data_IF_286987725513
#
_entry.id   IF_286987725513
#
_cell.length_a   1.000
_cell.length_b   1.000
_cell.length_c   1.000
_cell.angle_alpha   90.00
_cell.angle_beta   90.00
_cell.angle_gamma   90.00
#
_symmetry.space_group_name_H-M   'P 1'
#
loop_
_entity.id
_entity.type
_entity.pdbx_description
1 polymer ?
#
# COMPACT_ATOMS: atom_id res chain seq x y z
N UNK A 1 24.58 33.85 41.23
CA UNK A 1 24.96 33.50 39.69
C UNK A 1 24.05 32.46 39.68
N UNK A 2 22.97 32.62 39.59
CA UNK A 2 22.12 31.18 38.57
C UNK A 2 21.99 31.58 37.08
N UNK A 3 22.25 29.79 36.79
CA UNK A 3 22.05 29.40 35.49
C UNK A 3 20.70 28.65 35.57
N UNK A 4 19.91 29.36 35.08
CA UNK A 4 18.75 28.86 34.59
C UNK A 4 17.96 29.62 33.58
N UNK A 5 18.73 29.63 32.26
CA UNK A 5 17.43 29.91 31.15
C UNK A 5 17.47 28.57 30.07
N UNK A 6 16.20 29.14 29.54
CA UNK A 6 15.33 29.03 28.92
C UNK A 6 15.38 27.39 27.88
N UNK A 7 14.15 26.27 28.28
CA UNK A 7 13.93 25.26 27.43
C UNK A 7 13.17 26.35 26.07
N UNK A 8 13.11 26.16 24.97
CA UNK A 8 12.55 26.88 24.11
C UNK A 8 11.06 25.88 23.76
N UNK A 9 9.79 26.43 24.49
CA UNK A 9 8.69 26.42 23.89
C UNK A 9 8.38 26.51 22.47
N UNK A 10 8.21 24.81 21.81
CA UNK A 10 8.21 25.41 20.57
C UNK A 10 6.53 23.75 20.20
N UNK A 11 5.37 24.27 21.02
CA UNK A 11 3.88 23.26 20.90
C UNK A 11 3.29 24.27 19.76
N UNK A 12 4.19 23.37 18.33
CA UNK A 12 3.37 23.22 17.51
C UNK A 12 2.15 22.57 17.16
N UNK A 13 0.53 23.27 17.27
CA UNK A 13 -0.25 23.03 17.53
C UNK A 13 -0.30 21.88 15.66
N UNK A 14 -0.42 20.33 16.48
CA UNK A 14 -0.96 19.87 15.35
C UNK A 14 -2.31 19.81 15.03
N UNK A 15 -2.69 19.66 13.27
CA UNK A 15 -4.36 20.11 13.47
C UNK A 15 -4.87 18.93 13.84
N UNK A 16 -6.33 19.71 14.70
CA UNK A 16 -6.99 19.37 15.45
C UNK A 16 -8.12 18.40 14.42
N UNK A 17 -7.88 16.69 13.61
CA UNK A 17 -9.14 16.46 13.66
C UNK A 17 -10.63 16.52 13.86
N UNK A 18 -10.93 17.61 13.22
CA UNK A 18 -12.68 17.66 13.89
C UNK A 18 -13.51 16.19 14.03
N UNK A 19 -14.47 16.64 15.20
CA UNK A 19 -14.84 15.00 16.14
C UNK A 19 -16.49 15.32 14.45
N UNK A 20 -16.46 13.92 14.35
CA UNK A 20 -17.17 13.36 13.29
C UNK A 20 -18.70 13.72 13.69
N UNK A 21 -19.20 14.62 12.79
CA UNK A 21 -20.59 15.06 12.70
C UNK A 21 -21.75 14.18 12.92
N UNK A 22 -22.18 14.03 14.05
CA UNK A 22 -23.08 12.85 14.53
C UNK A 22 -24.23 12.88 14.23
N UNK A 23 -24.39 12.43 13.07
CA UNK A 23 -25.80 12.44 12.23
C UNK A 23 -26.03 11.35 12.58
N UNK A 24 -27.21 10.74 13.23
CA UNK A 24 -27.90 9.54 14.00
C UNK A 24 -28.42 9.07 12.67
N UNK A 25 -28.34 7.97 11.73
CA UNK A 25 -28.44 6.98 10.91
C UNK A 25 -28.44 5.77 11.75
N UNK A 26 -28.70 4.52 12.15
CA UNK A 26 -28.35 3.80 12.57
C UNK A 26 -27.54 2.81 11.35
N UNK A 27 -26.54 2.80 11.66
CA UNK A 27 -25.87 1.85 10.84
C UNK A 27 -25.73 0.33 11.08
N UNK A 28 -25.55 -0.69 10.21
CA UNK A 28 -26.03 -1.89 10.10
C UNK A 28 -24.79 -1.73 10.42
N UNK A 29 -24.58 -2.00 11.57
CA UNK A 29 -23.05 -2.73 12.51
C UNK A 29 -22.24 -4.17 11.91
N UNK A 30 -21.34 -3.95 11.52
CA UNK A 30 -20.37 -4.88 11.22
C UNK A 30 -20.65 -5.97 12.62
N UNK A 31 -21.31 -7.13 12.32
CA UNK A 31 -21.26 -7.97 13.84
C UNK A 31 -20.06 -9.26 13.40
N UNK A 32 -19.53 -9.73 12.94
CA UNK A 32 -18.78 -10.93 12.59
C UNK A 32 -18.07 -10.73 11.55
N UNK A 33 -16.88 -10.64 11.70
CA UNK A 33 -15.91 -10.36 10.32
C UNK A 33 -14.68 -11.49 10.23
N UNK A 34 -14.93 -12.34 8.92
CA UNK A 34 -13.74 -13.42 8.87
C UNK A 34 -12.35 -12.57 8.35
N UNK A 35 -11.37 -12.93 9.47
CA UNK A 35 -9.97 -12.62 8.95
C UNK A 35 -9.77 -13.54 8.19
N UNK A 36 -9.42 -13.36 7.01
CA UNK A 36 -8.28 -14.09 5.64
C UNK A 36 -7.03 -14.32 5.76
N UNK A 37 -6.61 -13.97 6.95
CA UNK A 37 -4.88 -13.83 6.86
C UNK A 37 -4.85 -15.00 8.17
N UNK A 38 -3.53 -15.22 8.77
CA UNK A 38 -2.73 -15.72 9.47
C UNK A 38 -1.45 -14.90 10.20
N UNK A 39 -1.01 -15.50 11.66
CA UNK A 39 0.00 -14.63 12.15
C UNK A 39 -0.76 -13.48 12.60
N UNK A 40 0.90 -12.47 13.26
CA UNK A 40 0.14 -11.74 13.63
C UNK A 40 -0.72 -10.76 13.11
N UNK A 41 -1.04 -10.76 12.10
CA UNK A 41 -2.12 -9.68 11.40
C UNK A 41 -3.20 -10.31 11.83
N UNK A 42 -3.68 -11.21 11.57
CA UNK A 42 -4.81 -12.72 12.03
C UNK A 42 -4.93 -11.76 13.71
N UNK A 43 -4.11 -11.60 14.21
CA UNK A 43 -3.85 -11.42 15.81
C UNK A 43 -4.72 -9.91 16.10
N UNK A 44 -3.68 -8.69 15.17
CA UNK A 44 -4.13 -7.56 15.31
C UNK A 44 -5.92 -7.56 14.95
N UNK A 45 -6.21 -7.85 13.92
CA UNK A 45 -7.45 -7.51 13.23
C UNK A 45 -8.52 -8.23 14.77
N UNK A 46 -8.06 -9.26 15.17
CA UNK A 46 -9.11 -10.41 16.24
C UNK A 46 -8.77 -9.03 17.75
N UNK A 47 -7.89 -8.66 17.51
CA UNK A 47 -8.11 -7.66 18.60
C UNK A 47 -8.90 -6.40 18.73
N UNK A 48 -8.45 -5.86 16.92
CA UNK A 48 -9.85 -4.40 16.41
C UNK A 48 -11.30 -5.43 16.95
N UNK A 49 -11.51 -6.25 15.99
CA UNK A 49 -12.87 -6.81 16.44
C UNK A 49 -13.49 -6.71 17.87
N UNK A 50 -12.63 -7.18 19.02
CA UNK A 50 -12.59 -7.59 20.30
C UNK A 50 -13.09 -6.07 21.08
N UNK A 51 -11.72 -5.03 20.32
CA UNK A 51 -11.92 -3.37 21.18
C UNK A 51 -13.31 -2.40 20.45
N UNK A 52 -13.67 -3.36 19.15
CA UNK A 52 -14.84 -2.38 18.63
C UNK A 52 -16.33 -3.55 19.37
N UNK A 53 -16.57 -4.44 19.41
CA UNK A 53 -17.75 -5.12 20.05
C UNK A 53 -18.06 -6.33 19.08
N UNK A 54 -17.01 -6.18 18.04
CA UNK A 54 -17.72 -7.08 16.69
C UNK A 54 -17.07 -8.55 16.91
N UNK A 55 -17.56 -9.88 16.32
CA UNK A 55 -17.40 -11.27 16.36
C UNK A 55 -16.29 -11.49 15.15
N UNK A 56 -15.23 -12.59 15.80
CA UNK A 56 -14.05 -12.64 14.74
C UNK A 56 -13.94 -14.22 14.07
N UNK A 57 -13.87 -14.15 13.24
CA UNK A 57 -13.54 -16.06 12.80
C UNK A 57 -12.20 -15.80 12.44
N UNK A 58 -11.54 -16.81 12.59
CA UNK A 58 -9.99 -16.66 12.02
C UNK A 58 -10.25 -18.30 11.26
N UNK A 59 -9.35 -18.26 9.94
CA UNK A 59 -9.47 -19.32 9.20
C UNK A 59 -7.89 -19.81 9.05
N UNK A 60 -7.60 -20.93 9.34
CA UNK A 60 -6.23 -21.80 9.26
C UNK A 60 -6.16 -22.42 8.52
N UNK A 61 -4.74 -23.04 7.93
CA UNK A 61 -4.53 -24.54 7.26
C UNK A 61 -3.82 -25.32 8.38
N UNK A 62 -3.98 -26.19 8.45
CA UNK A 62 -3.33 -27.40 9.04
C UNK A 62 -2.23 -27.16 9.96
N UNK A 63 -0.78 -26.42 9.74
CA UNK A 63 0.11 -26.54 10.45
C UNK A 63 0.25 -25.30 11.41
N UNK A 64 -1.18 -24.53 10.77
CA UNK A 64 -1.38 -23.47 11.99
C UNK A 64 -2.76 -23.83 13.14
N UNK A 65 -3.01 -24.74 13.36
CA UNK A 65 -4.07 -25.25 13.80
C UNK A 65 -3.49 -24.76 15.24
N UNK A 66 -2.73 -25.02 16.02
CA UNK A 66 -2.37 -24.33 17.29
C UNK A 66 -1.72 -22.98 17.42
N UNK A 67 -1.96 -22.13 16.29
CA UNK A 67 -1.63 -20.78 16.33
C UNK A 67 -2.18 -20.06 17.10
N UNK A 68 -1.50 -19.06 18.01
CA UNK A 68 -1.83 -17.50 18.78
C UNK A 68 -3.34 -17.51 18.25
N UNK A 69 -3.49 -16.77 17.19
CA UNK A 69 -4.47 -16.14 16.49
C UNK A 69 -5.74 -17.50 16.36
N UNK A 70 -5.45 -18.30 16.05
CA UNK A 70 -6.74 -19.29 16.11
C UNK A 70 -7.32 -19.56 17.52
N UNK A 71 -6.42 -19.21 18.87
CA UNK A 71 -7.21 -19.32 19.79
C UNK A 71 -7.69 -18.24 20.54
N UNK A 72 -6.77 -17.42 20.04
CA UNK A 72 -7.51 -15.83 20.29
C UNK A 72 -8.45 -15.49 19.51
N UNK A 73 -9.21 -16.02 18.28
CA UNK A 73 -11.07 -15.45 17.82
C UNK A 73 -11.66 -15.90 18.66
N UNK A 74 -13.09 -15.63 18.21
CA UNK A 74 -14.27 -16.34 18.87
C UNK A 74 -14.73 -17.63 18.03
N UNK A 75 -14.05 -17.92 16.66
CA UNK A 75 -14.97 -19.18 16.25
C UNK A 75 -13.20 -18.92 15.28
N UNK A 76 -12.47 -20.39 15.30
CA UNK A 76 -11.83 -20.91 14.27
C UNK A 76 -12.32 -21.62 13.50
N UNK A 77 -11.81 -21.84 11.61
CA UNK A 77 -12.17 -22.73 11.19
C UNK A 77 -10.88 -23.73 10.25
N UNK A 78 -10.93 -24.58 9.97
CA UNK A 78 -9.44 -25.23 9.21
C UNK A 78 -10.07 -24.88 6.94
N UNK A 79 -8.91 -24.52 6.87
CA UNK A 79 -9.40 -24.62 5.49
C UNK A 79 -8.85 -25.60 4.43
N UNK A 80 -8.44 -26.65 5.37
CA UNK A 80 -7.46 -27.81 5.55
C UNK A 80 -5.86 -27.46 4.54
N UNK A 81 -5.50 -28.64 3.87
CA UNK A 81 -3.98 -28.21 3.32
C UNK A 81 -3.26 -27.79 4.46
N UNK A 82 -2.12 -28.44 3.57
CA UNK A 82 -0.52 -27.58 4.67
C UNK A 82 0.31 -26.30 3.68
N UNK A 83 -0.44 -26.21 2.51
CA UNK A 83 0.46 -24.84 1.99
C UNK A 83 -0.23 -23.65 1.39
N UNK A 84 0.26 -22.27 1.22
CA UNK A 84 -0.64 -21.68 0.97
C UNK A 84 -1.84 -21.41 -0.19
N UNK A 85 -1.48 -22.22 -0.79
CA UNK A 85 -1.73 -22.81 -2.59
C UNK A 85 -3.30 -23.30 -1.96
N UNK A 86 -2.89 -24.53 -1.36
CA UNK A 86 -4.09 -24.90 -0.94
C UNK A 86 -5.45 -24.97 0.23
N UNK A 87 -4.87 -23.74 1.13
CA UNK A 87 -5.73 -23.14 2.15
C UNK A 87 -5.54 -21.60 1.88
N UNK A 88 -4.65 -20.75 2.14
CA UNK A 88 -4.74 -19.30 2.71
C UNK A 88 -5.46 -18.31 1.19
N UNK A 89 -4.50 -19.12 -0.20
CA UNK A 89 -4.95 -18.47 -1.47
C UNK A 89 -6.19 -19.06 -2.03
N UNK A 90 -7.13 -19.82 -1.42
CA UNK A 90 -8.27 -20.71 -2.41
C UNK A 90 -9.49 -19.82 -2.22
N UNK A 91 -9.76 -18.92 -2.77
CA UNK A 91 -11.15 -18.28 -2.35
C UNK A 91 -12.00 -18.89 -1.93
N UNK A 92 -12.24 -20.17 -2.48
CA UNK A 92 -13.82 -20.80 -2.56
C UNK A 92 -13.90 -21.22 -1.21
N UNK A 93 -12.35 -21.70 -0.75
CA UNK A 93 -12.78 -21.88 0.97
C UNK A 93 -12.90 -21.36 1.94
N UNK A 94 -12.62 -20.11 1.76
CA UNK A 94 -12.64 -18.98 2.78
C UNK A 94 -14.04 -18.18 2.26
N UNK A 95 -14.73 -18.45 1.01
CA UNK A 95 -16.15 -17.60 0.82
C UNK A 95 -16.78 -18.76 1.76
N UNK A 96 -16.86 -20.14 1.76
CA UNK A 96 -17.43 -20.86 2.30
C UNK A 96 -17.50 -20.91 3.93
N UNK A 97 -16.18 -21.02 4.67
CA UNK A 97 -16.09 -20.56 5.87
C UNK A 97 -17.23 -19.69 6.20
N UNK A 98 -16.86 -18.39 5.45
CA UNK A 98 -17.54 -17.04 5.61
C UNK A 98 -19.39 -17.51 5.97
N UNK A 99 -19.92 -17.92 4.83
CA UNK A 99 -21.50 -18.53 4.68
C UNK A 99 -21.64 -19.36 5.68
N UNK A 100 -20.64 -20.54 6.20
CA UNK A 100 -20.94 -21.54 7.41
C UNK A 100 -21.17 -20.55 8.61
N UNK A 101 -20.35 -19.93 8.96
CA UNK A 101 -20.13 -19.01 10.48
C UNK A 101 -20.76 -18.13 10.17
N UNK A 102 -21.80 -17.09 9.25
CA UNK A 102 -22.72 -16.51 8.78
C UNK A 102 -21.88 -14.90 9.43
N UNK A 103 -20.37 -15.01 9.33
CA UNK A 103 -19.80 -13.99 8.71
C UNK A 103 -20.42 -13.03 7.81
N UNK A 104 -20.64 -11.80 8.34
CA UNK A 104 -21.15 -10.34 7.09
C UNK A 104 -20.06 -9.61 6.41
N UNK A 105 -18.93 -9.84 6.83
CA UNK A 105 -17.68 -9.15 6.66
C UNK A 105 -16.23 -9.71 6.28
N UNK A 106 -15.34 -9.68 5.35
CA UNK A 106 -13.75 -10.18 5.51
C UNK A 106 -12.44 -9.28 5.53
N UNK A 107 -12.19 -9.37 6.11
CA UNK A 107 -11.20 -8.45 5.98
C UNK A 107 -9.56 -9.14 5.74
N UNK A 108 -9.20 -8.77 4.86
CA UNK A 108 -7.58 -9.55 4.00
C UNK A 108 -6.43 -9.42 4.76
N UNK A 109 -6.17 -8.55 5.36
CA UNK A 109 -5.32 -8.32 6.20
C UNK A 109 -3.88 -7.26 5.33
N UNK A 110 -2.53 -8.62 5.46
CA UNK A 110 -1.88 -8.07 3.99
C UNK A 110 -1.01 -9.62 3.79
N UNK A 111 -0.17 -9.28 2.56
CA UNK A 111 -0.15 -10.78 2.29
C UNK A 111 -0.91 -11.56 1.26
N UNK A 112 -1.13 -12.70 0.97
CA UNK A 112 -1.79 -13.60 0.18
C UNK A 112 -3.08 -12.50 -0.59
N UNK A 113 -4.14 -12.84 -0.21
CA UNK A 113 -4.98 -12.53 -1.03
C UNK A 113 -5.54 -10.66 -1.31
N UNK A 114 -5.09 -10.25 0.05
CA UNK A 114 -4.71 -8.65 0.26
C UNK A 114 -5.03 -7.68 -0.92
N UNK A 115 -4.41 -7.89 -1.89
CA UNK A 115 -4.13 -7.25 -3.42
C UNK A 115 -4.68 -7.82 -4.32
N UNK A 116 -5.80 -8.96 -4.44
CA UNK A 116 -6.70 -9.76 -4.91
C UNK A 116 -7.91 -9.25 -5.49
N UNK A 117 -7.84 -8.48 -6.63
CA UNK A 117 -9.29 -7.84 -7.26
C UNK A 117 -10.23 -8.75 -7.34
N UNK A 118 -9.98 -10.61 -8.14
CA UNK A 118 -10.91 -11.51 -7.87
C UNK A 118 -11.45 -12.12 -6.59
N UNK A 119 -10.41 -12.10 -5.67
CA UNK A 119 -10.90 -12.05 -4.47
C UNK A 119 -12.13 -11.28 -3.56
N UNK A 120 -11.40 -9.77 -3.72
CA UNK A 120 -12.21 -8.75 -3.15
C UNK A 120 -13.57 -8.83 -4.27
N UNK A 121 -13.78 -9.10 -5.03
CA UNK A 121 -15.45 -9.09 -6.18
C UNK A 121 -16.02 -10.52 -5.54
N UNK A 122 -14.95 -11.84 -5.21
CA UNK A 122 -15.73 -12.90 -4.77
C UNK A 122 -16.23 -12.56 -3.83
N UNK A 123 -15.92 -11.75 -2.63
CA UNK A 123 -16.39 -11.55 -1.29
C UNK A 123 -17.78 -10.63 -1.59
N UNK A 124 -17.82 -9.42 -2.49
CA UNK A 124 -18.60 -8.62 -2.58
C UNK A 124 -20.25 -9.40 -3.65
N UNK A 125 -19.50 -10.27 -4.47
CA UNK A 125 -20.39 -11.34 -5.12
C UNK A 125 -21.09 -12.03 -4.20
N UNK A 126 -20.57 -12.52 -3.05
CA UNK A 126 -21.13 -13.51 -2.24
C UNK A 126 -21.98 -12.83 -0.50
N UNK A 127 -22.39 -11.60 -1.27
CA UNK A 127 -23.22 -10.60 -0.35
C UNK A 127 -22.75 -10.19 0.76
N UNK A 128 -21.10 -10.28 0.89
CA UNK A 128 -20.33 -9.69 2.24
C UNK A 128 -19.42 -8.39 2.29
N UNK A 129 -19.82 -8.37 3.28
CA UNK A 129 -19.01 -6.88 2.93
C UNK A 129 -16.60 -7.13 2.98
N UNK A 130 -16.79 -6.69 1.75
CA UNK A 130 -15.24 -6.16 2.03
C UNK A 130 -14.54 -5.23 2.67
N UNK A 131 -13.44 -5.44 3.53
CA UNK A 131 -13.36 -4.38 4.28
C UNK A 131 -11.66 -4.23 3.46
N UNK A 132 -11.65 -3.26 2.92
CA UNK A 132 -10.38 -3.11 1.49
C UNK A 132 -11.17 -2.13 0.68
N UNK A 133 -10.30 -1.80 -0.11
CA UNK A 133 -10.54 -0.67 -1.91
C UNK A 133 -10.94 -1.65 -2.46
N UNK A 134 -11.90 -1.28 -3.60
CA UNK A 134 -12.36 -1.17 -4.68
C UNK A 134 -11.59 -1.91 -5.17
N UNK A 135 -12.27 -3.40 -6.11
CA UNK A 135 -11.53 -4.03 -6.83
C UNK A 135 -10.90 -3.31 -8.11
N UNK A 136 -11.96 -2.27 -8.67
CA UNK A 136 -10.92 -1.55 -9.67
C UNK A 136 -9.70 -1.07 -9.57
N UNK A 137 -9.68 -1.12 -7.77
CA UNK A 137 -8.47 -0.16 -7.62
C UNK A 137 -7.24 -0.84 -7.38
N UNK A 138 -7.56 -1.68 -6.76
CA UNK A 138 -6.41 -2.90 -6.98
C UNK A 138 -5.75 -3.58 -8.08
N UNK A 139 -6.81 -3.52 -8.82
CA UNK A 139 -6.12 -3.95 -10.52
C UNK A 139 -5.82 -2.88 -11.07
N UNK A 140 -5.90 -1.32 -11.05
CA UNK A 140 -5.59 -0.25 -11.76
C UNK A 140 -4.43 -0.08 -10.95
N UNK A 141 -4.39 -0.13 -9.42
CA UNK A 141 -2.69 0.50 -8.64
C UNK A 141 -2.00 -0.89 -8.41
N UNK A 142 -1.95 -2.02 -8.31
CA UNK A 142 -1.26 -3.35 -8.50
C UNK A 142 -0.37 -3.72 -10.05
N UNK A 143 -1.09 -2.56 -11.13
CA UNK A 143 -0.52 -2.33 -12.45
C UNK A 143 1.00 -1.62 -12.18
N UNK A 144 1.78 -1.80 -12.28
CA UNK A 144 2.84 -0.71 -12.44
C UNK A 144 2.79 0.44 -13.51
N UNK A 145 2.34 -0.17 -14.95
CA UNK A 145 1.85 1.05 -15.93
C UNK A 145 0.67 1.64 -15.58
N UNK A 146 -0.28 1.17 -15.29
CA UNK A 146 -1.16 1.67 -14.98
C UNK A 146 -1.20 2.58 -13.88
N UNK A 147 -0.50 2.33 -13.22
CA UNK A 147 -0.41 3.07 -11.86
C UNK A 147 0.49 4.38 -11.81
N UNK A 148 1.52 4.52 -12.51
CA UNK A 148 2.36 5.31 -12.85
C UNK A 148 1.29 6.48 -14.36
N UNK A 149 0.40 5.74 -14.89
CA UNK A 149 -0.35 6.68 -15.79
C UNK A 149 -1.38 7.59 -14.98
N UNK A 150 -2.20 6.98 -13.90
CA UNK A 150 -2.74 7.30 -12.85
C UNK A 150 -2.62 8.49 -11.70
N UNK A 151 -1.36 8.07 -11.53
CA UNK A 151 -0.15 9.66 -10.90
C UNK A 151 0.27 10.29 -12.11
N UNK A 152 0.54 10.11 -13.36
CA UNK A 152 0.71 11.48 -14.30
C UNK A 152 -0.47 12.17 -14.15
N UNK A 153 -1.58 11.52 -14.69
CA UNK A 153 -2.74 12.13 -14.71
C UNK A 153 -3.43 12.99 -13.66
N UNK A 154 -3.10 12.19 -12.24
CA UNK A 154 -3.00 13.01 -10.89
C UNK A 154 -1.91 13.98 -10.82
N UNK A 155 -1.16 14.69 -11.63
CA UNK A 155 0.02 15.47 -11.41
C UNK A 155 1.08 15.40 -10.24
N UNK A 156 0.99 13.84 -9.98
CA UNK A 156 1.90 13.39 -9.52
C UNK A 156 3.16 13.85 -9.28
N UNK A 157 4.25 14.34 -9.06
CA UNK A 157 5.82 13.93 -9.06
C UNK A 157 6.16 12.64 -9.18
N UNK A 158 6.63 12.15 -10.93
CA UNK A 158 7.52 11.52 -11.34
C UNK A 158 8.90 11.58 -11.44
N UNK A 159 9.81 10.80 -11.58
CA UNK A 159 11.03 10.92 -12.49
C UNK A 159 11.15 10.89 -13.94
N UNK A 160 11.56 11.48 -14.30
CA UNK A 160 11.37 11.71 -15.83
C UNK A 160 12.08 10.56 -16.28
N UNK A 161 11.13 9.79 -17.41
CA UNK A 161 11.33 8.31 -18.05
C UNK A 161 10.21 8.18 -19.15
N UNK A 162 10.77 7.18 -20.07
CA UNK A 162 10.26 6.68 -21.45
C UNK A 162 8.77 5.98 -21.10
N UNK A 163 7.92 6.85 -21.84
CA UNK A 163 6.39 6.26 -21.77
C UNK A 163 6.49 4.98 -22.79
N UNK A 164 7.17 4.92 -23.74
CA UNK A 164 7.12 3.66 -24.58
C UNK A 164 8.58 2.94 -24.41
N UNK A 165 8.66 1.94 -24.33
CA UNK A 165 10.07 1.01 -24.55
C UNK A 165 10.79 1.56 -25.68
N UNK A 166 12.27 1.93 -25.58
CA UNK A 166 13.11 2.31 -26.05
C UNK A 166 13.53 1.37 -27.02
N UNK A 167 14.33 1.40 -28.37
CA UNK A 167 14.51 0.86 -29.58
C UNK A 167 16.17 0.32 -29.23
N UNK A 168 16.82 1.13 -29.18
CA UNK A 168 17.83 0.86 -28.85
C UNK A 168 18.87 1.57 -28.13
N UNK A 169 20.51 1.93 -27.84
CA UNK A 169 21.07 1.95 -27.11
C UNK A 169 21.46 3.68 -27.37
N UNK A 170 21.02 4.29 -28.56
CA UNK A 170 20.95 5.57 -28.57
C UNK A 170 19.93 6.60 -28.27
N UNK A 171 18.85 5.49 -28.27
CA UNK A 171 17.72 6.49 -27.55
C UNK A 171 18.05 6.78 -26.00
N UNK A 172 18.59 5.94 -25.71
CA UNK A 172 18.83 5.44 -24.02
C UNK A 172 20.00 7.34 -23.82
N UNK A 173 20.76 6.84 -25.07
CA UNK A 173 21.94 7.96 -24.49
C UNK A 173 21.41 9.85 -25.02
N UNK A 174 20.42 9.84 -25.75
CA UNK A 174 19.53 11.02 -25.84
C UNK A 174 18.81 11.20 -24.53
N UNK A 175 18.09 10.01 -24.14
CA UNK A 175 17.57 10.29 -22.83
C UNK A 175 18.40 11.04 -21.91
N UNK A 176 19.62 10.32 -21.35
CA UNK A 176 20.47 10.36 -20.59
C UNK A 176 21.08 11.94 -20.97
N UNK A 177 21.48 12.25 -21.96
CA UNK A 177 21.42 13.96 -22.41
C UNK A 177 20.34 15.19 -22.33
N UNK A 178 19.36 14.66 -22.43
CA UNK A 178 18.24 15.76 -22.01
C UNK A 178 17.34 15.82 -20.34
N UNK A 179 17.69 14.32 -19.61
CA UNK A 179 17.49 14.67 -18.07
C UNK A 179 18.54 13.78 -16.77
N UNK A 180 19.89 14.00 -17.71
CA UNK A 180 21.20 13.76 -16.67
C UNK A 180 21.53 12.22 -16.50
N UNK A 181 22.29 11.98 -15.65
CA UNK A 181 22.78 10.72 -14.93
C UNK A 181 23.07 10.61 -13.93
N UNK A 182 22.23 9.69 -13.12
CA UNK A 182 22.73 8.53 -13.95
C UNK A 182 21.15 8.33 -14.57
N UNK A 183 21.12 7.10 -15.02
CA UNK A 183 19.56 6.71 -15.77
C UNK A 183 19.81 5.20 -15.10
N UNK A 184 18.61 4.56 -15.44
CA UNK A 184 18.13 2.98 -14.95
C UNK A 184 17.28 2.42 -16.27
N UNK A 185 17.79 1.85 -16.94
CA UNK A 185 17.25 0.49 -18.26
C UNK A 185 16.62 -0.48 -17.22
N UNK A 186 15.34 -0.92 -17.55
CA UNK A 186 14.34 -1.43 -16.89
C UNK A 186 13.40 -2.24 -17.64
N UNK A 187 13.97 -3.49 -17.88
CA UNK A 187 12.63 -4.60 -18.58
C UNK A 187 11.40 -4.13 -18.36
N UNK A 188 10.53 -4.44 -18.90
CA UNK A 188 9.07 -3.88 -19.07
C UNK A 188 8.32 -4.58 -18.31
N UNK A 189 8.78 -6.30 -18.61
CA UNK A 189 7.67 -7.44 -17.86
C UNK A 189 8.90 -7.45 -16.39
N UNK A 190 9.84 -6.70 -16.17
CA UNK A 190 10.45 -7.28 -15.00
C UNK A 190 10.22 -6.60 -13.75
N UNK A 191 10.32 -7.73 -12.30
CA UNK A 191 10.41 -6.76 -11.38
C UNK A 191 11.36 -7.67 -10.23
N UNK A 192 11.73 -7.10 -9.13
CA UNK A 192 12.45 -6.98 -7.78
C UNK A 192 13.48 -6.80 -8.39
N UNK A 193 14.00 -5.59 -9.46
CA UNK A 193 15.17 -5.36 -9.36
C UNK A 193 16.01 -6.24 -10.53
N UNK A 194 15.45 -7.45 -10.81
CA UNK A 194 15.54 -8.55 -12.36
C UNK A 194 15.29 -7.71 -13.32
N UNK A 195 16.51 -7.45 -14.41
CA UNK A 195 16.49 -6.77 -15.71
C UNK A 195 16.06 -5.28 -15.29
N UNK A 196 17.09 -4.94 -14.39
CA UNK A 196 17.74 -3.25 -13.84
C UNK A 196 18.61 -2.91 -14.25
N UNK A 197 19.58 -2.64 -15.26
CA UNK A 197 20.71 -1.79 -15.21
C UNK A 197 20.71 -0.13 -15.27
N UNK A 198 21.81 0.45 -14.33
CA UNK A 198 22.11 1.87 -13.84
C UNK A 198 23.62 2.26 -14.67
N UNK A 199 23.36 3.30 -15.35
CA UNK A 199 23.97 3.74 -16.36
C UNK A 199 24.50 4.63 -15.92
N UNK A 200 25.93 5.01 -15.40
CA UNK A 200 26.09 6.27 -14.59
C UNK A 200 27.40 7.18 -15.20
N UNK A 201 27.58 6.77 -17.04
CA UNK A 201 28.00 7.70 -17.67
C UNK A 201 28.11 7.33 -18.90
N UNK A 202 27.81 8.38 -20.21
CA UNK A 202 27.34 8.28 -21.15
C UNK A 202 28.09 6.56 -21.77
N UNK A 203 29.19 6.41 -21.96
CA UNK A 203 30.21 5.52 -22.45
C UNK A 203 29.24 4.02 -21.95
N UNK A 204 28.58 3.93 -20.25
CA UNK A 204 28.29 2.68 -19.99
C UNK A 204 27.18 2.55 -20.46
N UNK A 205 26.15 3.31 -21.11
CA UNK A 205 25.18 2.88 -21.63
C UNK A 205 24.81 1.96 -22.55
N UNK A 206 25.57 1.44 -24.10
CA UNK A 206 25.66 0.98 -24.71
C UNK A 206 25.73 -1.02 -24.29
N UNK A 207 26.61 -1.19 -22.83
CA UNK A 207 26.62 -2.54 -22.72
C UNK A 207 25.30 -2.37 -21.50
N UNK A 208 24.97 -1.68 -20.87
CA UNK A 208 24.27 -1.48 -19.70
C UNK A 208 22.30 -2.08 -20.89
N UNK A 209 21.93 -1.46 -21.67
CA UNK A 209 21.01 -1.69 -22.44
C UNK A 209 21.37 -3.23 -23.11
N UNK A 210 22.53 -3.28 -23.34
CA UNK A 210 22.30 -4.97 -23.97
C UNK A 210 22.17 -5.47 -23.01
N UNK A 211 23.03 -5.58 -22.01
CA UNK A 211 22.60 -6.70 -20.60
C UNK A 211 21.43 -6.17 -20.19
N UNK A 212 20.52 -5.58 -20.31
CA UNK A 212 19.21 -5.31 -19.55
C UNK A 212 18.28 -6.14 -20.28
N UNK A 213 18.60 -6.04 -22.12
CA UNK A 213 17.94 -6.71 -23.34
C UNK A 213 18.05 -8.52 -22.83
N UNK A 214 19.19 -8.84 -22.76
CA UNK A 214 19.34 -10.03 -22.86
C UNK A 214 19.00 -11.11 -20.97
N UNK A 215 19.00 -9.98 -20.16
CA UNK A 215 18.52 -10.60 -18.89
C UNK A 215 16.95 -10.61 -19.27
N UNK A 216 16.57 -9.72 -19.57
CA UNK A 216 15.02 -9.70 -19.91
C UNK A 216 14.59 -10.74 -21.14
N UNK A 217 15.09 -11.00 -22.01
CA UNK A 217 14.81 -11.87 -22.82
C UNK A 217 14.96 -13.48 -22.08
N UNK A 218 16.00 -13.64 -21.11
CA UNK A 218 16.09 -14.96 -20.42
C UNK A 218 15.28 -14.77 -19.76
N UNK A 219 14.38 -14.18 -18.95
CA UNK A 219 13.64 -14.48 -17.88
C UNK A 219 12.36 -14.08 -17.95
N UNK A 220 12.14 -13.18 -19.21
CA UNK A 220 10.17 -13.32 -19.46
C UNK A 220 10.39 -13.52 -21.12
N UNK A 221 11.28 -13.72 -21.78
CA UNK A 221 10.86 -14.03 -23.49
C UNK A 221 11.11 -12.90 -24.00
N UNK A 222 10.85 -11.68 -23.51
CA UNK A 222 10.46 -10.52 -24.12
C UNK A 222 12.07 -9.09 -23.73
N UNK A 223 12.12 -8.40 -24.64
CA UNK A 223 13.34 -7.66 -24.34
C UNK A 223 13.21 -6.47 -24.32
N UNK A 224 11.77 -5.71 -24.30
CA UNK A 224 11.68 -4.54 -23.98
C UNK A 224 12.03 -3.62 -23.17
N UNK A 225 12.42 -2.48 -23.16
CA UNK A 225 13.00 -1.73 -21.53
C UNK A 225 12.45 -0.24 -21.75
N UNK A 226 12.35 0.39 -20.62
CA UNK A 226 12.23 1.52 -20.51
C UNK A 226 13.37 2.31 -19.73
N UNK A 227 13.62 3.31 -19.68
CA UNK A 227 14.59 3.97 -19.28
C UNK A 227 13.90 5.03 -17.97
N UNK A 228 14.66 5.18 -17.29
CA UNK A 228 13.80 6.37 -16.42
C UNK A 228 15.06 7.40 -15.95
N UNK A 229 15.20 8.11 -15.08
CA UNK A 229 16.11 8.99 -14.20
C UNK A 229 16.41 8.45 -12.76
N UNK A 230 18.03 7.81 -12.99
CA UNK A 230 18.20 6.68 -11.62
C UNK A 230 18.39 8.10 -10.04
N UNK A 231 17.40 7.57 -9.07
CA UNK A 231 18.02 8.96 -8.42
C UNK A 231 18.76 7.93 -7.25
N UNK A 232 20.06 8.56 -7.38
CA UNK A 232 21.20 7.99 -6.47
C UNK A 232 20.77 8.11 -4.92
N UNK A 233 20.69 7.04 -3.62
CA UNK A 233 20.60 6.82 -2.31
C UNK A 233 19.20 8.03 -2.16
N UNK A 234 18.08 7.48 -2.54
CA UNK A 234 17.09 8.41 -1.94
C UNK A 234 16.64 7.60 -0.90
N UNK A 235 15.93 8.35 0.17
CA UNK A 235 15.14 7.80 0.83
C UNK A 235 13.63 7.51 -0.01
N UNK A 236 13.27 6.10 1.00
CA UNK A 236 12.42 5.83 0.64
C UNK A 236 10.93 6.08 1.54
N UNK A 237 10.29 7.15 1.32
CA UNK A 237 9.38 7.82 2.01
C UNK A 237 7.82 7.13 1.07
N UNK A 238 6.89 6.89 2.64
CA UNK A 238 5.61 6.61 2.37
C UNK A 238 4.73 7.43 3.04
N UNK A 239 3.41 7.69 2.50
CA UNK A 239 2.10 8.46 2.86
C UNK A 239 1.34 6.91 3.58
N UNK A 240 1.06 7.33 4.56
CA UNK A 240 -0.47 6.58 5.49
C UNK A 240 -1.66 6.85 5.16
N UNK A 241 -2.23 6.30 3.92
CA UNK A 241 -3.60 7.20 4.01
C UNK A 241 -4.67 6.61 4.28
N UNK A 242 -5.82 7.23 3.95
CA UNK A 242 -7.65 6.38 4.25
C UNK A 242 -7.80 7.29 3.76
N UNK A 243 -9.17 6.51 2.88
CA UNK A 243 -10.12 7.28 1.91
C UNK A 243 -11.57 6.78 2.64
N UNK A 244 -12.29 7.82 2.29
CA UNK A 244 -13.63 7.02 2.44
C UNK A 244 -14.47 6.86 0.96
N UNK A 245 -15.65 6.13 0.97
CA UNK A 245 -16.13 6.39 0.11
C UNK A 245 -17.13 7.80 -0.73
N UNK A 246 -17.10 8.48 -0.29
CA UNK A 246 -17.19 10.18 -0.29
C UNK A 246 -16.00 10.48 -1.75
N UNK A 247 -15.23 9.97 -1.29
CA UNK A 247 -13.86 11.09 -2.25
C UNK A 247 -13.14 11.28 -1.57
N UNK A 248 -13.31 11.84 -0.16
CA UNK A 248 -12.59 12.29 1.03
C UNK A 248 -11.05 11.54 1.17
N UNK A 249 -9.91 12.20 1.51
CA UNK A 249 -8.60 11.09 1.20
C UNK A 249 -7.94 12.30 2.72
N UNK A 250 -6.86 11.41 3.08
CA UNK A 250 -6.54 11.97 4.26
C UNK A 250 -5.05 11.03 4.97
N UNK A 251 -3.95 11.85 4.95
CA UNK A 251 -2.46 11.41 5.17
C UNK A 251 -2.44 11.70 6.37
N UNK A 252 -2.75 10.36 7.53
CA UNK A 252 -2.58 10.50 8.58
C UNK A 252 -1.03 10.48 9.48
N UNK A 253 0.01 9.77 8.51
CA UNK A 253 1.23 10.39 8.81
C UNK A 253 2.37 10.13 7.28
N UNK A 254 3.10 10.16 8.02
CA UNK A 254 4.52 9.53 6.84
C UNK A 254 4.75 8.61 7.73
N UNK A 255 6.01 7.88 6.57
CA UNK A 255 6.88 6.84 7.31
C UNK A 255 8.57 6.71 6.53
N UNK A 256 9.59 6.68 6.87
CA UNK A 256 10.31 6.80 6.53
C UNK A 256 10.90 5.15 6.54
N UNK A 257 10.98 4.42 5.44
CA UNK A 257 11.60 3.30 5.17
C UNK A 257 12.69 2.85 4.72
N UNK A 258 14.00 3.98 4.79
CA UNK A 258 15.16 3.79 3.64
C UNK A 258 16.43 2.61 4.46
N UNK A 259 15.67 2.02 5.34
CA UNK A 259 17.03 1.26 6.12
C UNK A 259 16.15 -0.15 5.66
N UNK A 260 16.38 -0.78 4.33
CA UNK A 260 16.32 -2.24 3.90
C UNK A 260 17.75 -3.21 3.69
N UNK A 261 17.00 -4.19 3.85
CA UNK A 261 17.96 -5.47 3.31
C UNK A 261 17.84 -6.14 1.88
N UNK A 262 17.91 -5.73 0.82
CA UNK A 262 17.75 -6.54 -0.95
C UNK A 262 16.40 -6.03 -0.71
N UNK A 263 15.76 -5.15 -0.42
CA UNK A 263 14.71 -4.32 -0.83
C UNK A 263 13.79 -4.68 0.02
N UNK A 264 14.15 -5.51 0.87
CA UNK A 264 13.20 -5.37 2.06
C UNK A 264 13.22 -4.42 3.63
N UNK A 265 12.41 -4.00 3.76
CA UNK A 265 11.71 -2.76 5.04
C UNK A 265 12.87 -3.80 6.32
N UNK A 266 13.28 -3.01 7.20
CA UNK A 266 14.15 -3.66 8.24
C UNK A 266 13.81 -3.16 9.03
N UNK A 267 13.64 -1.42 9.84
CA UNK A 267 13.19 -0.31 10.35
C UNK A 267 12.64 0.47 9.52
N UNK A 268 11.87 1.15 10.27
CA UNK A 268 10.49 2.28 10.34
C UNK A 268 10.85 3.02 11.13
N UNK A 269 10.49 4.71 10.61
CA UNK A 269 10.40 5.48 11.44
C UNK A 269 9.09 6.29 11.04
N UNK A 270 8.63 6.71 12.26
CA UNK A 270 7.24 7.74 11.57
C UNK A 270 7.35 9.11 12.78
N UNK A 271 6.95 10.35 12.59
CA UNK A 271 7.10 10.68 10.74
C UNK A 271 8.56 10.12 10.14
N UNK A 272 8.16 10.45 8.85
CA UNK A 272 9.80 10.84 8.17
C UNK A 272 10.61 11.60 8.79
N UNK A 273 11.51 12.05 8.92
CA UNK A 273 12.40 13.19 8.94
C UNK A 273 13.16 13.25 8.23
N UNK A 274 13.46 14.48 8.21
CA UNK A 274 14.12 15.48 7.34
C UNK A 274 13.30 15.36 6.01
N UNK A 275 11.90 15.71 5.96
CA UNK A 275 11.60 16.33 5.12
C UNK A 275 10.93 17.71 5.36
N UNK A 276 11.57 19.14 4.32
CA UNK A 276 11.24 20.32 4.42
C UNK A 276 9.45 20.50 4.28
N UNK A 277 8.77 21.50 4.36
CA UNK A 277 7.33 21.47 4.41
C UNK A 277 7.00 21.28 3.19
N UNK A 278 7.78 22.07 2.16
CA UNK A 278 7.20 21.59 0.95
C UNK A 278 7.20 20.37 0.15
N UNK A 279 8.12 19.68 0.73
CA UNK A 279 8.39 18.35 0.72
C UNK A 279 7.02 17.45 0.96
N UNK A 280 6.96 17.33 2.21
CA UNK A 280 6.05 17.26 2.89
C UNK A 280 4.34 17.09 2.37
N UNK A 281 4.35 18.78 2.37
CA UNK A 281 3.11 19.20 1.46
C UNK A 281 2.65 18.27 0.09
N UNK A 282 3.95 18.17 -0.78
CA UNK A 282 3.84 17.82 -1.97
C UNK A 282 3.56 16.14 -2.06
N UNK A 283 4.21 15.80 -1.27
CA UNK A 283 3.67 13.99 -0.90
C UNK A 283 1.79 13.90 -0.65
N UNK A 284 1.83 14.78 0.86
CA UNK A 284 0.33 14.53 0.65
C UNK A 284 -0.52 14.91 -0.37
N UNK A 285 -0.23 15.98 -1.28
CA UNK A 285 -1.21 16.51 -2.15
C UNK A 285 -1.15 15.10 -3.00
N UNK A 286 -0.17 14.64 -3.71
CA UNK A 286 0.30 14.19 -4.24
C UNK A 286 -0.85 12.57 -4.18
N UNK A 287 -0.23 12.02 -2.76
CA UNK A 287 -1.40 10.96 -1.95
C UNK A 287 -2.97 11.04 -2.27
N UNK A 288 -3.11 12.46 -2.34
CA UNK A 288 -4.64 12.14 -1.88
C UNK A 288 -5.51 12.60 -3.66
N UNK A 289 -4.72 12.75 -4.91
CA UNK A 289 -4.81 13.25 -5.70
C UNK A 289 -4.85 11.65 -6.86
N UNK A 290 -3.93 11.19 -6.58
CA UNK A 290 -3.47 9.54 -7.00
C UNK A 290 -4.81 8.52 -6.40
N UNK A 291 -5.19 8.81 -4.77
CA UNK A 291 -5.95 7.85 -4.51
C UNK A 291 -7.45 8.31 -5.00
N UNK A 292 -7.82 9.29 -5.02
CA UNK A 292 -9.06 10.20 -5.71
C UNK A 292 -9.01 9.50 -7.08
N UNK A 293 -8.11 9.77 -7.52
CA UNK A 293 -7.93 9.51 -9.48
C UNK A 293 -8.55 8.42 -9.36
N UNK A 294 -7.77 7.29 -8.50
CA UNK A 294 -8.08 5.97 -8.87
C UNK A 294 -9.55 5.45 -7.93
N UNK A 295 -10.43 6.23 -7.44
CA UNK A 295 -11.88 5.60 -7.01
C UNK A 295 -11.36 4.91 -5.63
N UNK A 296 -9.93 5.31 -4.83
CA UNK A 296 -9.80 4.33 -3.78
C UNK A 296 -10.17 4.80 -2.25
N UNK A 297 -10.92 3.63 -1.72
CA UNK A 297 -10.97 3.57 -0.70
C UNK A 297 -10.56 3.05 0.36
N UNK A 298 -10.73 2.54 1.96
CA UNK A 298 -9.61 1.59 2.60
C UNK A 298 -8.52 2.34 3.36
N UNK A 299 -7.60 1.63 3.98
CA UNK A 299 -6.17 2.17 4.40
C UNK A 299 -5.37 1.89 3.03
N UNK A 300 -4.46 2.93 2.54
CA UNK A 300 -3.55 2.71 1.77
C UNK A 300 -2.34 3.54 1.80
N UNK A 301 -1.03 3.19 0.63
CA UNK A 301 -0.05 3.92 1.40
C UNK A 301 0.59 4.16 -0.09
N UNK A 302 0.76 5.48 -0.21
CA UNK A 302 1.60 5.66 -1.45
C UNK A 302 2.87 5.79 -1.04
N UNK A 303 3.72 5.16 -1.87
CA UNK A 303 5.73 4.96 -1.76
C UNK A 303 6.19 6.33 -2.97
N UNK A 304 7.09 6.38 -2.44
CA UNK A 304 7.80 7.80 -3.07
C UNK A 304 9.48 7.46 -2.88
N UNK A 305 10.29 8.16 -3.83
CA UNK A 305 11.63 8.23 -3.61
C UNK A 305 11.98 9.65 -3.54
N UNK A 306 12.43 9.68 -2.13
CA UNK A 306 12.87 11.51 -2.11
C UNK A 306 14.51 11.75 -2.14
N UNK A 307 14.93 11.61 -3.49
CA UNK A 307 16.43 12.31 -3.76
C UNK A 307 17.00 13.18 -2.57
N UNK A 308 18.55 13.52 -2.54
CA UNK A 308 19.08 14.27 -2.32
C UNK A 308 19.29 15.63 -2.22
N UNK A 309 19.03 15.91 -3.98
CA UNK A 309 18.66 16.79 -4.36
C UNK A 309 17.09 17.33 -3.95
N UNK A 310 16.30 17.44 -3.24
CA UNK A 310 14.90 17.07 -3.27
C UNK A 310 14.16 16.49 -4.38
N UNK A 311 14.58 16.16 -5.47
CA UNK A 311 13.72 15.49 -6.02
C UNK A 311 12.97 14.53 -5.36
N UNK A 312 11.35 14.52 -5.64
CA UNK A 312 10.65 13.49 -5.15
C UNK A 312 10.20 12.43 -6.33
N UNK A 313 10.04 11.21 -6.46
CA UNK A 313 8.90 10.45 -7.73
C UNK A 313 8.74 9.69 -6.59
N UNK A 314 7.15 9.54 -7.20
CA UNK A 314 6.42 8.78 -7.21
C UNK A 314 6.49 6.72 -7.59
N UNK A 315 6.52 5.90 -6.38
CA UNK A 315 7.18 4.61 -6.75
C UNK A 315 5.30 3.44 -7.29
N UNK A 316 4.94 3.81 -6.22
CA UNK A 316 3.66 2.96 -5.97
C UNK A 316 2.43 2.72 -5.10
N UNK A 317 1.57 2.18 -5.12
CA UNK A 317 0.13 2.57 -4.24
C UNK A 317 0.11 1.00 -4.06
N UNK A 318 0.56 0.50 -2.37
CA UNK A 318 0.31 -0.64 -1.13
C UNK A 318 -1.38 -0.27 -1.34
N UNK A 319 -2.34 -1.07 -2.18
CA UNK A 319 -3.66 -0.82 -2.09
C UNK A 319 -4.01 -2.19 -1.13
N UNK A 320 -3.87 -1.74 0.62
CA UNK A 320 -4.03 -2.59 1.79
C UNK A 320 -3.08 -2.27 2.89
N UNK A 321 -3.69 -2.56 3.88
CA UNK A 321 -2.88 -2.25 5.59
C UNK A 321 -1.53 -2.53 4.95
N UNK A 322 -0.05 -2.30 5.65
CA UNK A 322 0.97 -2.25 5.67
C UNK A 322 1.11 -3.35 6.72
N UNK A 323 2.66 -4.17 6.98
CA UNK A 323 3.19 -4.36 8.45
C UNK A 323 3.51 -3.61 9.10
N UNK A 324 3.93 -2.59 8.68
CA UNK A 324 4.50 -1.41 9.25
C UNK A 324 3.64 -0.22 9.39
N UNK A 325 2.07 -0.21 9.15
CA UNK A 325 0.70 0.18 10.10
C UNK A 325 0.80 0.93 11.35
N UNK A 326 1.39 -0.20 12.40
CA UNK A 326 1.59 0.18 13.87
C UNK A 326 2.36 1.01 14.35
N UNK A 327 3.78 1.62 13.59
CA UNK A 327 4.35 2.71 13.85
C UNK A 327 3.68 4.23 13.30
N UNK A 328 3.30 4.41 12.48
CA UNK A 328 2.48 5.24 12.43
C UNK A 328 0.61 5.12 13.31
N UNK A 329 0.32 4.06 13.68
CA UNK A 329 -0.93 4.19 14.79
C UNK A 329 0.15 4.95 15.99
N UNK A 330 0.90 4.15 16.78
CA UNK A 330 1.49 4.70 17.73
C UNK A 330 2.15 6.15 17.81
N UNK A 331 2.34 7.08 16.60
CA UNK A 331 2.55 8.26 16.69
C UNK A 331 1.46 9.56 16.30
N UNK A 332 0.01 8.26 15.81
CA UNK A 332 -0.92 9.74 16.04
C UNK A 332 -2.19 8.90 16.86
N UNK A 333 -2.01 7.78 17.47
CA UNK A 333 -3.10 7.45 18.22
C UNK A 333 -4.18 6.95 17.32
N UNK A 334 -4.03 6.77 16.11
CA UNK A 334 -5.18 6.07 14.80
C UNK A 334 -5.34 4.90 15.00
N UNK A 335 -6.13 4.29 15.35
CA UNK A 335 -6.53 2.86 15.06
C UNK A 335 -6.68 2.28 13.78
N UNK A 336 -5.74 2.14 12.94
CA UNK A 336 -6.28 1.91 11.07
C UNK A 336 -7.14 1.37 11.04
N UNK A 337 -7.04 -0.69 12.06
CA UNK A 337 -7.89 -1.30 11.43
C UNK A 337 -9.85 -1.08 11.97
N UNK A 338 -9.47 -0.44 12.71
CA UNK A 338 -10.99 0.17 13.29
C UNK A 338 -11.33 1.18 12.09
N UNK A 339 -11.01 2.45 11.40
CA UNK A 339 -11.03 3.14 10.55
C UNK A 339 -11.01 2.13 9.51
N UNK A 340 -10.55 1.28 9.43
CA UNK A 340 -11.30 0.54 7.97
C UNK A 340 -12.64 -0.12 7.79
N UNK A 341 -12.99 -0.64 9.62
CA UNK A 341 -14.41 -1.14 10.01
C UNK A 341 -15.42 0.14 9.77
N UNK A 342 -14.90 1.29 9.77
CA UNK A 342 -15.89 2.55 9.70
C UNK A 342 -16.17 2.77 8.55
N UNK A 343 -14.69 2.82 7.77
CA UNK A 343 -15.14 3.65 6.08
C UNK A 343 -16.25 1.78 5.25
N UNK A 344 -15.99 1.02 6.23
CA UNK A 344 -16.93 -0.09 4.86
C UNK A 344 -18.08 0.12 5.46
N UNK A 345 -18.76 0.73 6.21
CA UNK A 345 -19.81 1.09 6.85
C UNK A 345 -20.49 1.97 6.55
N UNK A 346 -19.58 3.10 6.33
CA UNK A 346 -20.45 4.51 5.28
C UNK A 346 -20.73 4.52 4.55
N UNK A 347 -20.38 3.34 3.82
CA UNK A 347 -21.28 2.48 2.73
C UNK A 347 -22.50 2.58 2.53
N UNK A 348 -22.52 1.79 3.43
CA UNK A 348 -24.14 1.14 3.69
C UNK A 348 -25.46 2.52 4.67
N UNK A 349 -25.09 3.52 4.37
CA UNK A 349 -25.42 4.66 6.06
C UNK A 349 -26.36 5.64 4.70
N UNK A 350 -25.57 5.54 3.26
CA UNK A 350 -25.98 6.80 2.49
C UNK A 350 -27.17 6.15 1.13
N UNK A 351 -27.70 4.63 1.16
CA UNK A 351 -28.43 4.17 0.41
C UNK A 351 -29.94 4.31 1.21
N UNK A 352 -29.67 5.14 2.53
CA UNK A 352 -31.07 4.87 3.29
C UNK A 352 -31.49 6.27 2.99
N UNK A 353 -30.61 7.64 2.66
CA UNK A 353 -31.49 8.65 2.58
C UNK A 353 -31.60 8.81 1.35
N UNK A 354 -31.90 8.08 0.56
CA UNK A 354 -32.65 7.95 -1.31
C UNK A 354 -33.61 7.45 -0.74
#
# INVERSE_FOLDING_TARGET
MDPRAGSPKGTGNLPVVPAPNTGTTPLTPLRKVLIANRGEIAVRVIRACKDAGIGSVAVYAEPDRDAVFVRLADEAHSLGGSTPADSYLDIAKIIAVAEKTGADSVHPGYGFLAENADFAQAVIDAGLIWIGPPPSAIEALGDKAKAKHIADKANAPLAPGTKDPVKDADEVVEFAKANGLPVAIKAVFGGGGRGLKVARTLEEIPDAYESAVREAVTAFGRGECLVEKFLDKPRHVETQCLADQHGNVVVVSTRDCSLQRRNQKLVEEAPAPFLSEDQLNELYESSKRILKEAGYYGAGTCEFLVAQDGTISFLEVNTRLQVEHCVSEEVTGIDLVREMFRICLLYTSDAADE
#
